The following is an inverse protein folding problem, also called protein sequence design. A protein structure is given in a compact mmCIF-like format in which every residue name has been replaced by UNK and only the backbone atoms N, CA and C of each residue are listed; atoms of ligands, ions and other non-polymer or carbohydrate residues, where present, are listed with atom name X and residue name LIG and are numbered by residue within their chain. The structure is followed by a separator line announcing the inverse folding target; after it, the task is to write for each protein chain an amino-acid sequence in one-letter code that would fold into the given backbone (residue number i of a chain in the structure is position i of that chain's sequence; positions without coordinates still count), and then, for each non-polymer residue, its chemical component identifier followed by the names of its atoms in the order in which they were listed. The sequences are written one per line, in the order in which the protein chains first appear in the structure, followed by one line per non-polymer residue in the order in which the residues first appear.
data_IF_801694639800
#
_entry.id   IF_801694639800
#
_cell.length_a   1.000
_cell.length_b   1.000
_cell.length_c   1.000
_cell.angle_alpha   90.00
_cell.angle_beta   90.00
_cell.angle_gamma   90.00
#
_symmetry.space_group_name_H-M   'P 1'
#
loop_
_entity.id
_entity.type
_entity.pdbx_description
1 polymer ?
#
# COMPACT_ATOMS: atom_id res chain seq x y z
N UNK A 1 -6.16 16.59 -0.61
CA UNK A 1 -5.10 15.51 -1.66
C UNK A 1 -5.70 14.32 -1.13
N UNK A 2 -5.39 13.89 0.01
CA UNK A 2 -5.96 12.46 0.30
C UNK A 2 -7.08 11.87 -0.46
N UNK A 3 -7.79 12.29 -0.10
CA UNK A 3 -9.04 11.96 -1.21
C UNK A 3 -8.39 11.15 -2.67
N UNK A 4 -8.19 11.95 -3.22
CA UNK A 4 -7.50 11.56 -4.82
C UNK A 4 -6.47 10.61 -4.41
N UNK A 5 -5.45 10.12 -3.38
CA UNK A 5 -4.83 9.28 -3.02
C UNK A 5 -5.26 7.97 -2.40
N UNK A 6 -6.54 8.04 -1.89
CA UNK A 6 -7.17 7.22 -1.63
C UNK A 6 -7.76 6.27 -2.53
N UNK A 7 -8.66 7.57 -3.58
CA UNK A 7 -9.08 6.79 -4.18
C UNK A 7 -7.93 6.16 -5.28
N UNK A 8 -6.81 6.41 -5.58
CA UNK A 8 -5.75 5.54 -6.06
C UNK A 8 -5.56 4.24 -5.79
N UNK A 9 -4.87 4.20 -4.28
CA UNK A 9 -4.57 2.61 -3.63
C UNK A 9 -5.88 1.62 -3.82
N UNK A 10 -7.23 2.58 -3.93
CA UNK A 10 -8.23 1.65 -4.10
C UNK A 10 -8.79 1.05 -5.43
N UNK A 11 -8.12 2.00 -6.48
CA UNK A 11 -8.07 1.57 -7.72
C UNK A 11 -7.12 0.43 -7.73
N UNK A 12 -5.76 0.47 -7.26
CA UNK A 12 -5.05 -0.37 -7.54
C UNK A 12 -5.28 -1.54 -6.97
N UNK A 13 -6.01 -1.50 -5.70
CA UNK A 13 -6.30 -2.55 -5.12
C UNK A 13 -7.16 -3.70 -5.52
N UNK A 14 -8.21 -2.78 -6.58
CA UNK A 14 -9.02 -3.49 -7.23
C UNK A 14 -8.31 -4.03 -8.58
N UNK A 15 -7.55 -3.45 -9.37
CA UNK A 15 -6.70 -3.71 -10.41
C UNK A 15 -5.83 -5.23 -9.45
N UNK A 16 -5.72 -5.51 -8.56
CA UNK A 16 -4.90 -6.32 -8.03
C UNK A 16 -5.50 -7.40 -7.93
N UNK A 17 -6.61 -7.71 -7.06
CA UNK A 17 -7.89 -7.98 -7.10
C UNK A 17 -8.32 -9.26 -7.93
N UNK A 18 -8.57 -8.35 -9.04
CA UNK A 18 -9.03 -8.50 -10.27
C UNK A 18 -8.12 -9.44 -11.21
N UNK A 19 -6.99 -8.77 -11.35
CA UNK A 19 -5.75 -9.84 -11.72
C UNK A 19 -5.44 -10.77 -11.42
N UNK A 20 -5.41 -11.02 -9.56
CA UNK A 20 -5.09 -11.98 -9.18
C UNK A 20 -6.50 -13.51 -9.45
N UNK A 21 -7.52 -12.92 -9.33
CA UNK A 21 -8.28 -13.86 -9.65
C UNK A 21 -8.88 -14.44 -11.04
N UNK A 22 -8.60 -13.36 -11.97
CA UNK A 22 -8.85 -13.56 -13.22
C UNK A 22 -7.51 -14.33 -14.20
N UNK A 23 -6.07 -13.82 -13.64
CA UNK A 23 -4.93 -14.35 -14.31
C UNK A 23 -4.79 -15.78 -13.73
N UNK A 24 -5.46 -16.08 -12.24
CA UNK A 24 -5.17 -17.23 -11.53
C UNK A 24 -5.99 -18.16 -11.49
N UNK A 25 -7.09 -17.67 -11.85
CA UNK A 25 -8.18 -18.46 -12.52
C UNK A 25 -7.93 -20.25 -12.52
N UNK A 26 -7.42 -20.69 -12.99
CA UNK A 26 -6.62 -22.25 -12.79
C UNK A 26 -6.48 -22.64 -11.28
N UNK A 27 -5.32 -21.78 -11.01
CA UNK A 27 -4.62 -22.28 -9.07
C UNK A 27 -6.02 -22.53 -8.52
N UNK A 28 -6.84 -21.18 -8.79
CA UNK A 28 -8.28 -21.49 -7.31
C UNK A 28 -9.26 -22.27 -7.90
N UNK A 29 -8.87 -23.17 -9.12
CA UNK A 29 -9.58 -24.44 -9.31
C UNK A 29 -9.27 -25.46 -8.42
N UNK A 30 -7.99 -25.61 -8.64
CA UNK A 30 -6.84 -26.47 -8.37
C UNK A 30 -7.41 -26.54 -6.73
N UNK A 31 -7.08 -25.49 -5.74
CA UNK A 31 -6.97 -24.86 -4.91
C UNK A 31 -8.60 -25.42 -4.23
N UNK A 32 -9.70 -25.42 -4.98
CA UNK A 32 -10.75 -25.34 -4.41
C UNK A 32 -11.16 -26.88 -4.74
N UNK A 33 -10.90 -27.80 -5.56
CA UNK A 33 -10.56 -29.49 -5.26
C UNK A 33 -9.88 -30.16 -4.56
N UNK A 34 -8.56 -29.55 -4.52
CA UNK A 34 -7.53 -29.78 -3.25
C UNK A 34 -7.86 -29.72 -2.06
N UNK A 35 -8.83 -29.05 -1.66
CA UNK A 35 -9.21 -28.25 -0.54
C UNK A 35 -9.09 -27.10 0.03
N UNK A 36 -9.37 -26.47 0.80
CA UNK A 36 -8.78 -25.43 1.00
C UNK A 36 -7.64 -25.47 2.73
N UNK A 37 -7.44 -26.42 3.47
CA UNK A 37 -6.17 -26.56 3.79
C UNK A 37 -5.12 -26.99 3.67
N UNK A 38 -3.99 -26.01 3.79
CA UNK A 38 -2.47 -26.40 3.76
C UNK A 38 -2.33 -26.43 2.54
N UNK A 39 -2.99 -26.48 1.49
CA UNK A 39 -2.98 -26.82 0.20
C UNK A 39 -2.56 -25.94 -0.80
N UNK A 40 -2.12 -24.47 -0.51
CA UNK A 40 -0.88 -23.66 -1.42
C UNK A 40 0.17 -24.04 -1.33
N UNK A 41 0.97 -24.24 -0.02
CA UNK A 41 2.04 -24.21 0.56
C UNK A 41 2.21 -25.40 1.16
N UNK A 42 1.68 -26.69 0.76
CA UNK A 42 2.04 -28.07 2.00
C UNK A 42 3.21 -28.26 2.67
N UNK A 43 4.20 -27.88 1.34
CA UNK A 43 5.79 -28.54 1.62
C UNK A 43 7.04 -27.03 1.68
N UNK A 44 7.68 -26.56 2.74
CA UNK A 44 8.24 -25.22 2.21
C UNK A 44 9.25 -25.28 1.79
N UNK A 45 9.71 -26.84 1.66
CA UNK A 45 10.89 -26.99 0.71
C UNK A 45 10.69 -27.44 -0.53
N UNK A 46 9.39 -27.91 -1.06
CA UNK A 46 8.85 -28.06 -2.37
C UNK A 46 7.55 -26.76 -2.90
N UNK A 47 8.32 -25.68 -3.17
CA UNK A 47 6.90 -24.47 -3.03
C UNK A 47 6.15 -24.67 -4.58
N UNK A 48 4.92 -24.73 -4.62
CA UNK A 48 4.40 -23.97 -5.40
C UNK A 48 3.92 -22.65 -5.90
N UNK A 49 4.85 -22.24 -6.61
CA UNK A 49 4.88 -21.00 -6.76
C UNK A 49 3.32 -20.01 -7.51
N UNK A 50 3.21 -20.58 -8.69
CA UNK A 50 1.42 -20.29 -9.01
C UNK A 50 0.48 -20.41 -8.27
N UNK A 51 0.72 -20.82 -7.34
CA UNK A 51 -0.77 -20.83 -6.05
C UNK A 51 0.20 -19.94 -4.90
N UNK A 52 1.35 -20.30 -4.98
CA UNK A 52 1.52 -19.15 -3.50
C UNK A 52 1.07 -17.48 -4.35
N UNK A 53 1.73 -17.29 -5.85
CA UNK A 53 1.36 -15.77 -6.17
C UNK A 53 0.05 -15.41 -6.41
N UNK A 54 -1.05 -16.31 -6.68
CA UNK A 54 -2.65 -16.84 -6.70
C UNK A 54 -3.00 -15.84 -5.32
N UNK A 55 -2.43 -16.64 -4.20
CA UNK A 55 -2.65 -16.27 -2.18
C UNK A 55 -2.17 -14.93 -2.47
N UNK A 56 -0.97 -14.73 -2.40
CA UNK A 56 0.00 -13.26 -2.59
C UNK A 56 -1.28 -11.92 -3.20
N UNK A 57 -1.28 -12.35 -4.40
CA UNK A 57 -2.62 -11.27 -4.86
C UNK A 57 -3.57 -10.94 -4.17
N UNK A 58 -4.47 -12.54 -3.37
CA UNK A 58 -5.70 -12.41 -3.08
C UNK A 58 -5.27 -11.49 -1.20
N UNK A 59 -4.33 -11.55 -1.10
CA UNK A 59 -3.45 -11.53 0.54
C UNK A 59 -3.15 -9.79 0.79
N UNK A 60 -2.79 -9.44 -0.57
CA UNK A 60 -1.82 -8.52 -0.17
C UNK A 60 -3.36 -7.15 -0.71
N UNK A 61 -4.21 -7.97 -1.50
CA UNK A 61 -5.19 -7.04 -1.91
C UNK A 61 -5.99 -6.15 -0.43
N UNK A 62 -6.46 -6.70 0.28
CA UNK A 62 -7.19 -6.12 1.76
C UNK A 62 -5.88 -4.86 2.50
N UNK A 63 -4.67 -5.05 2.12
CA UNK A 63 -4.24 -4.27 3.34
C UNK A 63 -3.67 -3.02 2.31
N UNK A 64 -3.71 -3.06 0.77
CA UNK A 64 -3.98 -1.82 0.18
C UNK A 64 -5.43 -1.06 -0.08
N UNK A 65 -6.30 -2.01 0.41
CA UNK A 65 -7.33 -1.42 0.39
C UNK A 65 -7.74 -0.36 1.94
N UNK A 66 -6.99 -1.47 3.09
CA UNK A 66 -6.57 -0.79 4.27
C UNK A 66 -6.37 0.82 4.03
N UNK A 67 -5.31 0.89 3.15
CA UNK A 67 -4.25 2.16 3.25
C UNK A 67 -5.38 2.95 2.32
N UNK A 68 -5.78 3.03 1.46
CA UNK A 68 -6.88 3.25 0.50
C UNK A 68 -8.22 4.19 1.63
N UNK A 69 -8.50 3.55 2.16
CA UNK A 69 -9.75 3.66 3.60
C UNK A 69 -9.09 4.96 4.49
N UNK A 70 -7.91 4.47 4.95
CA UNK A 70 -7.03 5.17 5.84
C UNK A 70 -7.04 6.60 5.27
N UNK A 71 -6.55 6.90 4.12
CA UNK A 71 -6.66 8.04 3.37
C UNK A 71 -7.98 8.79 3.17
N UNK A 72 -9.08 8.37 2.95
CA UNK A 72 -10.26 8.53 2.95
C UNK A 72 -10.82 8.63 4.50
N UNK A 73 -10.55 8.15 5.55
CA UNK A 73 -10.70 8.50 6.99
C UNK A 73 -10.01 9.68 7.50
N UNK A 74 -8.75 9.82 7.00
CA UNK A 74 -8.18 11.04 7.38
C UNK A 74 -8.54 12.29 6.75
N UNK A 75 -8.73 11.68 5.36
CA UNK A 75 -9.24 13.33 4.64
C UNK A 75 -10.77 13.68 5.18
N UNK A 76 -11.37 12.77 5.45
CA UNK A 76 -12.68 13.30 6.40
C UNK A 76 -12.98 13.74 7.77
N UNK A 77 -11.92 13.48 8.50
CA UNK A 77 -11.16 13.93 9.69
C UNK A 77 -10.38 14.87 9.86
N UNK A 78 -9.80 15.42 8.10
CA UNK A 78 -9.40 16.79 8.32
C UNK A 78 -8.03 16.44 8.49
N UNK A 79 -7.20 15.76 9.08
CA UNK A 79 -6.09 15.00 9.82
C UNK A 79 -4.91 14.85 8.26
N UNK A 80 -3.61 14.92 8.85
CA UNK A 80 -2.51 14.56 7.69
C UNK A 80 -2.21 13.18 8.15
N UNK A 81 -1.88 12.17 7.56
CA UNK A 81 -1.12 11.08 7.60
C UNK A 81 0.37 11.32 8.40
N UNK A 82 0.83 10.49 9.02
CA UNK A 82 1.91 10.82 9.32
C UNK A 82 3.28 10.21 8.33
N UNK A 83 3.90 10.93 7.99
CA UNK A 83 5.17 10.95 6.64
C UNK A 83 5.80 9.89 6.57
N UNK A 84 6.26 8.69 8.00
CA UNK A 84 6.93 7.32 8.34
C UNK A 84 5.81 6.94 7.07
N UNK A 85 4.77 6.62 7.60
CA UNK A 85 3.92 5.83 6.85
C UNK A 85 4.32 6.25 5.06
N UNK A 86 3.99 7.12 4.68
CA UNK A 86 4.78 7.64 3.02
C UNK A 86 5.80 6.80 3.02
N UNK A 87 6.69 7.08 3.82
CA UNK A 87 8.19 6.62 3.40
C UNK A 87 8.13 5.09 3.46
N UNK A 88 7.62 4.16 4.23
CA UNK A 88 7.86 2.83 4.55
C UNK A 88 7.32 2.46 3.09
N UNK A 89 5.95 3.12 3.02
CA UNK A 89 5.26 2.61 1.68
C UNK A 89 6.35 2.80 0.30
N UNK A 90 6.61 4.37 0.17
CA UNK A 90 7.61 4.41 -1.08
C UNK A 90 8.90 3.28 -1.22
N UNK A 91 9.26 2.50 0.16
CA UNK A 91 10.52 2.44 0.32
C UNK A 91 10.35 1.15 -0.09
N UNK A 92 9.48 0.40 0.07
CA UNK A 92 8.57 -1.03 -0.07
C UNK A 92 8.46 -0.83 -1.75
N UNK A 93 7.81 0.57 -2.27
CA UNK A 93 7.75 0.17 -3.90
C UNK A 93 8.83 0.13 -4.22
N UNK A 94 10.32 0.93 -3.79
CA UNK A 94 11.38 1.11 -4.52
C UNK A 94 11.91 -0.41 -4.19
N UNK A 95 12.02 -0.85 -3.76
CA UNK A 95 12.32 -2.54 -3.12
C UNK A 95 11.60 -3.26 -4.13
N UNK A 96 10.57 -3.22 -3.94
CA UNK A 96 9.93 -4.04 -4.96
C UNK A 96 10.16 -3.91 -6.81
N UNK A 97 10.40 -2.65 -6.79
CA UNK A 97 10.44 -2.32 -8.51
C UNK A 97 11.88 -2.77 -8.42
N UNK A 98 13.14 -2.57 -7.61
CA UNK A 98 14.84 -3.01 -7.91
C UNK A 98 14.48 -4.60 -7.86
N UNK A 99 14.40 -5.14 -7.22
CA UNK A 99 14.35 -6.69 -7.25
C UNK A 99 13.58 -7.43 -8.33
N UNK A 100 11.94 -7.01 -8.12
CA UNK A 100 11.54 -7.45 -9.29
C UNK A 100 10.47 -6.53 -9.99
N UNK A 101 10.99 -6.22 -11.35
CA UNK A 101 11.20 -5.09 -12.20
C UNK A 101 10.17 -5.65 -13.21
N UNK A 102 9.52 -6.67 -13.33
CA UNK A 102 8.27 -7.22 -14.20
C UNK A 102 7.18 -8.09 -12.95
N UNK A 103 6.62 -6.82 -12.23
CA UNK A 103 5.91 -7.14 -11.35
C UNK A 103 4.74 -5.19 -11.71
N UNK A 104 3.58 -5.83 -10.28
CA UNK A 104 2.79 -4.74 -10.38
C UNK A 104 2.95 -3.26 -8.90
N UNK A 105 4.37 -3.57 -8.57
CA UNK A 105 5.31 -2.35 -8.11
C UNK A 105 4.89 -1.13 -8.74
N UNK A 106 4.95 -1.21 -9.96
CA UNK A 106 4.66 -0.07 -10.43
C UNK A 106 3.96 0.76 -10.18
N UNK A 107 2.74 0.26 -9.80
CA UNK A 107 0.78 1.29 -9.66
C UNK A 107 1.43 1.46 -8.60
N UNK A 108 2.17 1.20 -7.48
CA UNK A 108 2.29 1.80 -6.50
C UNK A 108 2.99 3.65 -6.49
N UNK A 109 3.80 3.64 -7.60
CA UNK A 109 4.92 4.79 -7.23
C UNK A 109 3.80 6.13 -7.18
N UNK A 110 2.94 6.13 -7.96
CA UNK A 110 2.16 7.18 -8.14
C UNK A 110 1.39 7.50 -6.84
N UNK A 111 0.71 6.71 -5.89
CA UNK A 111 -0.39 7.01 -4.85
C UNK A 111 1.22 6.98 -3.76
N UNK A 112 2.10 6.23 -3.34
CA UNK A 112 3.18 6.57 -2.55
C UNK A 112 3.70 7.90 -2.72
N UNK A 113 3.72 8.39 -3.99
CA UNK A 113 4.73 9.73 -4.20
C UNK A 113 3.79 10.73 -3.68
N UNK A 114 2.53 10.98 -4.00
CA UNK A 114 1.34 12.11 -3.20
C UNK A 114 0.74 11.22 -2.21
N UNK A 115 1.17 10.32 -1.63
CA UNK A 115 1.01 10.44 -0.15
C UNK A 115 1.38 10.85 0.47
N UNK A 116 3.20 10.59 0.07
CA UNK A 116 4.55 11.69 0.65
C UNK A 116 4.10 12.87 0.57
N UNK A 117 3.89 13.38 -0.66
CA UNK A 117 3.26 15.25 -0.68
C UNK A 117 2.21 15.69 -0.17
N UNK A 118 1.30 14.33 0.23
CA UNK A 118 0.32 15.49 1.35
C UNK A 118 0.41 15.23 2.66
N UNK A 119 1.67 14.35 2.93
CA UNK A 119 2.32 13.90 4.22
C UNK A 119 3.02 15.22 4.60
N UNK A 120 3.92 15.93 4.17
CA UNK A 120 4.78 16.51 4.14
C UNK A 120 4.19 17.82 4.76
N UNK A 121 4.07 17.91 6.35
CA UNK A 121 4.01 19.42 7.18
C UNK A 121 4.96 20.20 6.19
N UNK A 122 4.58 21.24 5.62
CA UNK A 122 5.39 22.71 5.39
C UNK A 122 6.47 22.87 6.53
N UNK A 123 7.45 21.99 6.78
CA UNK A 123 8.87 21.88 8.10
C UNK A 123 8.99 23.45 8.33
N UNK A 124 8.82 23.90 8.25
CA UNK A 124 8.60 25.51 8.36
C UNK A 124 8.36 26.64 8.55
N UNK A 125 7.11 26.35 9.37
CA UNK A 125 5.88 27.41 9.46
C UNK A 125 6.09 27.47 11.32
N UNK A 126 5.95 26.46 12.41
CA UNK A 126 5.71 26.30 13.17
C UNK A 126 6.67 26.46 14.44
N UNK A 127 7.78 26.28 13.95
CA UNK A 127 9.20 26.61 14.99
C UNK A 127 9.88 28.19 15.27
N UNK A 128 9.11 28.86 13.98
CA UNK A 128 9.25 30.46 14.46
C UNK A 128 8.18 31.28 15.25
N UNK A 129 7.24 30.67 14.97
CA UNK A 129 6.12 31.70 16.27
C UNK A 129 6.21 30.67 17.13
N UNK A 130 6.86 29.79 18.07
CA UNK A 130 7.38 29.46 19.16
C UNK A 130 8.54 30.27 19.65
N UNK A 131 9.14 30.38 19.00
CA UNK A 131 10.59 31.64 19.28
C UNK A 131 10.29 33.01 19.71
N UNK A 132 9.84 33.57 18.37
CA UNK A 132 9.24 34.39 18.70
C UNK A 132 8.51 35.01 19.84
N UNK A 133 7.42 34.22 20.17
CA UNK A 133 5.92 34.36 21.86
C UNK A 133 7.14 34.23 23.33
N UNK A 134 8.71 33.70 22.79
CA UNK A 134 9.47 33.25 24.38
C UNK A 134 10.80 34.30 24.23
N UNK A 135 10.35 35.67 23.20
CA UNK A 135 11.61 36.85 23.52
C UNK A 135 10.55 37.73 24.66
N UNK A 136 11.56 38.28 25.48
CA UNK A 136 11.26 39.15 26.45
C UNK A 136 11.05 40.35 25.66
N UNK A 137 10.23 41.28 25.63
CA UNK A 137 10.19 42.34 25.30
C UNK A 137 11.24 43.17 26.38
N UNK A 138 12.28 43.46 25.41
CA UNK A 138 13.58 44.83 25.42
C UNK A 138 13.26 46.11 25.79
#
# INVERSE_FOLDING_TARGET
MLKIVGSLWTVVACIHLLFGLVVYWPQWQIIAESGWFNVIAPNPFAPIFDREDAFWFMMATPFLLVIGQLCFWAHQQKLLLPTSISIILLSTTAIGLFLMPVSGFWLLILPSIMMLYSSWPMASSNNSLIQRESAPED
#
